data_IF_751720192634
#
_entry.id   IF_751720192634
#
_cell.length_a   1.000
_cell.length_b   1.000
_cell.length_c   1.000
_cell.angle_alpha   90.00
_cell.angle_beta   90.00
_cell.angle_gamma   90.00
#
_symmetry.space_group_name_H-M   'P 1'
#
loop_
_entity.id
_entity.type
_entity.pdbx_description
1 polymer ?
#
# COMPACT_ATOMS: atom_id res chain seq x y z
N UNK A 1 23.27 40.13 34.42
CA UNK A 1 24.16 39.60 33.78
C UNK A 1 23.60 39.35 32.53
N UNK A 2 24.67 39.73 31.66
CA UNK A 2 24.73 39.74 29.93
C UNK A 2 24.58 38.57 29.28
N UNK A 3 23.79 38.16 28.41
CA UNK A 3 23.48 37.17 27.68
C UNK A 3 25.00 36.96 26.66
N UNK A 4 25.45 35.56 27.29
CA UNK A 4 26.85 35.74 26.61
C UNK A 4 26.40 34.89 24.84
N UNK A 5 26.91 35.65 23.96
CA UNK A 5 26.22 35.40 22.25
C UNK A 5 26.78 34.12 21.91
N UNK A 6 26.38 33.31 21.00
CA UNK A 6 26.34 31.88 21.32
C UNK A 6 28.30 32.07 20.00
N UNK A 7 29.48 31.52 20.05
CA UNK A 7 30.50 31.52 20.14
C UNK A 7 30.16 31.14 18.47
N UNK A 8 29.40 30.21 17.86
CA UNK A 8 28.74 29.60 16.44
C UNK A 8 27.37 29.59 15.84
N UNK A 9 26.73 30.82 15.52
CA UNK A 9 25.14 30.14 15.90
C UNK A 9 24.95 29.28 14.18
N UNK A 10 25.77 28.88 13.80
CA UNK A 10 25.50 28.36 12.32
C UNK A 10 25.28 26.44 13.12
N UNK A 11 26.12 26.06 13.88
CA UNK A 11 26.04 24.82 14.05
C UNK A 11 24.64 23.91 14.70
N UNK A 12 23.94 25.22 15.34
CA UNK A 12 22.40 24.35 15.69
C UNK A 12 21.94 25.02 14.22
N UNK A 13 21.95 25.63 13.55
CA UNK A 13 21.37 25.20 12.43
C UNK A 13 21.65 24.49 11.31
N UNK A 14 22.07 23.88 10.99
CA UNK A 14 22.94 22.36 10.40
C UNK A 14 22.54 21.23 10.90
N UNK A 15 22.63 21.43 12.51
CA UNK A 15 22.23 20.04 13.33
C UNK A 15 20.69 19.89 13.09
N UNK A 16 20.13 20.86 13.33
CA UNK A 16 18.51 21.53 12.83
C UNK A 16 18.53 19.96 11.10
N UNK A 17 19.23 20.86 10.10
CA UNK A 17 19.10 20.84 9.26
C UNK A 17 19.47 19.16 8.40
N UNK A 18 20.42 19.01 9.21
CA UNK A 18 20.47 17.44 9.36
C UNK A 18 19.81 16.42 9.66
N UNK A 19 19.16 17.18 10.93
CA UNK A 19 18.45 15.79 11.58
C UNK A 19 16.66 16.06 10.99
N UNK A 20 16.66 17.22 10.39
CA UNK A 20 15.10 17.42 9.69
C UNK A 20 15.27 16.24 8.14
N UNK A 21 16.31 16.23 7.56
CA UNK A 21 17.35 15.44 6.54
C UNK A 21 16.31 14.14 6.89
N UNK A 22 17.27 13.70 7.51
CA UNK A 22 17.51 12.06 7.85
C UNK A 22 15.83 11.66 8.97
N UNK A 23 15.21 12.51 9.43
CA UNK A 23 13.82 12.23 10.09
C UNK A 23 12.53 12.01 9.02
N UNK A 24 13.33 12.71 7.65
CA UNK A 24 12.18 12.68 6.69
C UNK A 24 12.39 10.97 5.90
N UNK A 25 13.19 10.14 6.29
CA UNK A 25 13.33 8.82 5.74
C UNK A 25 12.40 8.25 6.54
N UNK A 26 11.19 8.27 7.62
CA UNK A 26 10.50 7.50 8.43
C UNK A 26 9.23 7.66 7.12
N UNK A 27 9.02 8.58 6.56
CA UNK A 27 7.68 8.76 5.88
C UNK A 27 8.16 7.79 4.78
N UNK A 28 9.38 7.52 4.17
CA UNK A 28 9.15 6.45 3.01
C UNK A 28 9.19 4.77 4.10
N UNK A 29 9.55 4.47 5.07
CA UNK A 29 9.30 3.07 5.49
C UNK A 29 8.22 3.44 6.20
N UNK A 30 7.15 4.00 5.69
CA UNK A 30 5.65 3.89 6.41
C UNK A 30 5.01 3.43 4.93
N UNK A 31 5.64 3.69 3.84
CA UNK A 31 5.09 3.24 2.91
C UNK A 31 4.55 1.72 2.64
N UNK A 32 5.86 0.63 3.17
CA UNK A 32 5.77 -0.54 3.10
C UNK A 32 4.65 -1.52 4.13
N UNK A 33 4.25 -0.56 4.91
CA UNK A 33 3.00 -0.94 5.80
C UNK A 33 1.35 -0.55 5.63
N UNK A 34 1.40 0.73 4.68
CA UNK A 34 0.40 1.14 3.82
C UNK A 34 0.01 0.32 2.88
N UNK A 35 1.20 -0.28 1.96
CA UNK A 35 0.79 -0.94 0.91
C UNK A 35 0.76 -2.13 1.21
N UNK A 36 1.18 -3.10 2.57
CA UNK A 36 0.48 -4.27 3.04
C UNK A 36 -1.19 -4.71 3.39
N UNK A 37 -1.51 -3.54 3.40
CA UNK A 37 -3.28 -3.55 3.47
C UNK A 37 -3.93 -3.66 1.75
N UNK A 38 -3.09 -3.76 0.73
CA UNK A 38 -3.63 -3.59 -0.23
C UNK A 38 -3.95 -5.21 -0.92
N UNK A 39 -4.85 -5.92 -1.48
CA UNK A 39 -5.20 -6.89 -1.70
C UNK A 39 -4.18 -7.74 -2.96
N UNK A 40 -3.86 -9.19 -2.63
CA UNK A 40 -3.11 -9.86 -3.03
C UNK A 40 -3.38 -10.26 -4.56
N UNK A 41 -2.17 -10.58 -5.09
CA UNK A 41 -2.47 -10.74 -6.58
C UNK A 41 -3.71 -12.05 -6.80
N UNK A 42 -3.81 -12.73 -5.74
CA UNK A 42 -4.93 -13.69 -5.79
C UNK A 42 -6.00 -14.16 -5.54
N UNK A 43 -5.97 -12.69 -4.44
CA UNK A 43 -7.56 -11.48 -4.06
C UNK A 43 -7.56 -10.84 -5.64
N UNK A 44 -7.26 -10.31 -6.53
CA UNK A 44 -7.29 -9.58 -7.21
C UNK A 44 -7.74 -10.60 -8.81
N UNK A 45 -6.94 -11.86 -9.03
CA UNK A 45 -7.47 -12.47 -9.91
C UNK A 45 -9.07 -13.58 -9.19
N UNK A 46 -9.08 -13.55 -8.66
CA UNK A 46 -10.05 -14.09 -8.01
C UNK A 46 -11.56 -13.52 -7.99
N UNK A 47 -10.89 -12.03 -8.34
CA UNK A 47 -12.37 -11.11 -8.56
C UNK A 47 -12.27 -10.80 -10.56
N UNK A 48 -11.44 -11.05 -11.11
CA UNK A 48 -11.21 -11.01 -12.60
C UNK A 48 -11.99 -12.02 -13.16
N UNK A 49 -13.12 -11.33 -14.00
CA UNK A 49 -14.20 -11.47 -14.57
C UNK A 49 -14.15 -13.56 -15.08
N UNK A 50 -15.02 -13.88 -14.54
CA UNK A 50 -15.20 -15.46 -15.13
C UNK A 50 -15.71 -15.61 -16.46
N UNK A 51 -15.00 -16.19 -17.14
CA UNK A 51 -15.20 -16.72 -19.00
C UNK A 51 -15.92 -17.43 -18.31
N UNK A 52 -17.48 -17.73 -18.56
CA UNK A 52 -18.40 -19.15 -18.53
C UNK A 52 -18.70 -19.15 -19.98
N UNK A 53 -18.29 -20.57 -20.85
CA UNK A 53 -19.04 -20.39 -22.12
C UNK A 53 -19.65 -21.65 -22.28
N UNK A 54 -21.44 -21.09 -22.20
CA UNK A 54 -22.58 -21.82 -22.47
C UNK A 54 -22.72 -22.55 -23.79
N UNK A 55 -22.16 -22.66 -24.64
CA UNK A 55 -22.37 -23.35 -25.73
C UNK A 55 -22.62 -24.58 -25.51
N UNK A 56 -21.92 -25.28 -24.36
CA UNK A 56 -22.52 -26.61 -24.21
C UNK A 56 -23.77 -26.94 -23.23
N UNK A 57 -24.39 -26.33 -23.04
CA UNK A 57 -25.51 -26.13 -22.21
C UNK A 57 -27.07 -26.35 -22.81
N UNK A 58 -27.35 -27.86 -22.48
CA UNK A 58 -28.55 -28.19 -22.93
C UNK A 58 -29.88 -27.54 -22.27
N UNK A 59 -30.84 -27.51 -23.17
CA UNK A 59 -32.24 -26.85 -22.59
C UNK A 59 -32.40 -27.77 -21.27
N UNK A 60 -33.17 -26.91 -19.95
CA UNK A 60 -33.00 -27.20 -18.66
C UNK A 60 -31.98 -28.18 -17.68
N UNK A 61 -30.86 -27.95 -17.91
CA UNK A 61 -29.28 -28.00 -17.59
C UNK A 61 -29.05 -26.86 -16.54
N UNK A 62 -28.59 -27.08 -15.39
CA UNK A 62 -27.67 -25.91 -14.70
C UNK A 62 -26.42 -26.08 -14.73
N UNK A 63 -25.87 -24.91 -14.70
CA UNK A 63 -24.24 -24.73 -14.78
C UNK A 63 -24.35 -23.97 -13.54
N UNK A 64 -23.32 -24.57 -12.04
CA UNK A 64 -22.52 -23.72 -11.03
C UNK A 64 -21.19 -22.87 -11.70
N UNK A 65 -20.94 -21.76 -11.93
CA UNK A 65 -19.61 -21.43 -11.74
C UNK A 65 -19.11 -20.74 -11.12
N UNK A 66 -18.02 -20.89 -10.21
CA UNK A 66 -17.71 -20.47 -8.94
C UNK A 66 -16.69 -18.83 -9.09
N UNK A 67 -17.58 -18.20 -8.46
CA UNK A 67 -17.13 -16.58 -8.66
C UNK A 67 -16.67 -16.07 -7.40
N UNK A 68 -15.63 -15.80 -6.94
CA UNK A 68 -15.25 -14.97 -5.38
C UNK A 68 -15.81 -16.07 -4.40
N UNK A 69 -15.48 -17.38 -4.82
CA UNK A 69 -16.16 -18.42 -3.71
C UNK A 69 -17.72 -18.82 -3.37
N UNK A 70 -18.77 -17.76 -4.26
CA UNK A 70 -19.73 -18.32 -4.45
C UNK A 70 -20.41 -18.90 -5.40
N UNK A 71 -21.12 -19.87 -5.18
CA UNK A 71 -21.23 -20.80 -6.99
C UNK A 71 -22.55 -19.94 -7.61
N UNK A 72 -22.32 -19.52 -8.53
CA UNK A 72 -23.46 -18.23 -9.12
C UNK A 72 -24.31 -19.55 -10.67
#
# INVERSE_FOLDING_TARGET
MQPKTPSNPGRRKFLIAATSIVGTGRYWSSYSFVAAFNPSEQAKAAGAPSKADISKLRAGKMMLVKWRGIPI
#
